data_IF_257644097852
#
_entry.id   IF_257644097852
#
_cell.length_a   1.000
_cell.length_b   1.000
_cell.length_c   1.000
_cell.angle_alpha   90.00
_cell.angle_beta   90.00
_cell.angle_gamma   90.00
#
_symmetry.space_group_name_H-M   'P 1'
#
loop_
_entity.id
_entity.type
_entity.pdbx_description
1 polymer ?
#
# COMPACT_ATOMS: atom_id res chain seq x y z
N UNK A 1 -3.21 10.91 1.91
CA UNK A 1 -2.58 10.90 3.19
C UNK A 1 -1.60 9.82 3.53
N UNK A 2 -1.04 10.35 4.45
CA UNK A 2 0.39 9.67 4.67
C UNK A 2 0.81 9.14 5.80
N UNK A 3 1.11 8.25 5.74
CA UNK A 3 1.12 7.49 6.87
C UNK A 3 2.72 7.07 7.36
N UNK A 4 3.45 7.24 8.61
CA UNK A 4 4.91 6.90 8.83
C UNK A 4 4.99 6.41 10.24
N UNK A 5 5.76 5.02 10.19
CA UNK A 5 6.64 5.43 11.62
C UNK A 5 8.09 4.41 11.37
N UNK A 6 8.63 4.64 12.43
CA UNK A 6 9.82 5.00 12.93
C UNK A 6 10.54 3.52 13.57
N UNK A 7 9.53 2.75 13.23
CA UNK A 7 10.23 1.34 13.52
C UNK A 7 11.83 0.40 12.80
N UNK A 8 11.39 -0.56 12.87
CA UNK A 8 13.08 -1.24 11.92
C UNK A 8 12.91 -0.70 10.67
N UNK A 9 11.59 -0.07 10.12
CA UNK A 9 11.39 -0.96 8.26
C UNK A 9 11.73 -2.34 8.24
N UNK A 10 12.20 -2.19 6.70
CA UNK A 10 11.96 -3.68 5.92
C UNK A 10 13.36 -3.35 5.24
N UNK A 11 14.46 -4.91 4.92
CA UNK A 11 15.55 -4.61 3.47
C UNK A 11 14.65 -4.45 1.93
N UNK A 12 15.54 -4.24 1.18
CA UNK A 12 14.83 -3.88 0.27
C UNK A 12 14.16 -4.91 -0.42
N UNK A 13 14.89 -6.05 0.19
CA UNK A 13 14.39 -7.52 -0.76
C UNK A 13 12.78 -7.72 -0.57
N UNK A 14 12.56 -7.69 0.42
CA UNK A 14 11.54 -8.00 2.00
C UNK A 14 10.22 -6.73 0.94
N UNK A 15 10.96 -5.73 0.88
CA UNK A 15 10.16 -4.45 0.10
C UNK A 15 9.18 -4.87 -1.23
N UNK A 16 10.63 -5.34 -2.07
CA UNK A 16 10.39 -5.74 -3.43
C UNK A 16 9.18 -7.02 -3.23
N UNK A 17 9.58 -7.94 -2.13
CA UNK A 17 8.58 -8.81 -2.49
C UNK A 17 6.67 -8.37 -2.16
N UNK A 18 6.77 -7.58 -1.08
CA UNK A 18 5.65 -6.96 -0.81
C UNK A 18 4.79 -5.94 -1.75
N UNK A 19 5.88 -5.38 -2.15
CA UNK A 19 5.58 -4.58 -4.10
C UNK A 19 4.37 -5.66 -4.90
N UNK A 20 5.21 -6.62 -4.99
CA UNK A 20 4.80 -7.92 -5.64
C UNK A 20 3.73 -8.37 -5.62
N UNK A 21 3.52 -8.59 -4.45
CA UNK A 21 2.40 -9.05 -3.27
C UNK A 21 1.16 -8.28 -3.57
N UNK A 22 1.34 -6.89 -3.26
CA UNK A 22 0.24 -5.86 -3.87
C UNK A 22 -0.23 -5.52 -4.89
N UNK A 23 1.02 -6.07 -5.63
CA UNK A 23 0.16 -5.97 -7.57
C UNK A 23 -0.62 -6.65 -7.84
N UNK A 24 -0.69 -8.26 -7.25
CA UNK A 24 -1.33 -9.83 -7.75
C UNK A 24 -1.94 -9.81 -6.56
N UNK A 25 -2.97 -8.67 -6.16
CA UNK A 25 -3.75 -9.01 -5.44
C UNK A 25 -4.85 -9.84 -5.31
N UNK A 26 -5.45 -10.70 -6.28
CA UNK A 26 -6.13 -11.54 -6.28
C UNK A 26 -5.60 -13.02 -6.76
N UNK A 27 -4.25 -13.43 -6.73
CA UNK A 27 -3.26 -14.52 -6.61
C UNK A 27 -2.43 -15.20 -5.79
N UNK A 28 -2.62 -14.35 -4.66
CA UNK A 28 -1.54 -14.38 -3.99
C UNK A 28 -1.67 -14.40 -2.11
N UNK A 29 -3.15 -14.47 -1.66
CA UNK A 29 -3.50 -14.45 -0.61
C UNK A 29 -2.41 -15.83 0.73
N UNK A 30 -2.41 -16.77 -0.46
CA UNK A 30 -1.46 -18.06 0.47
C UNK A 30 0.28 -17.74 0.55
N UNK A 31 0.47 -16.93 -0.26
CA UNK A 31 1.83 -16.64 -0.44
C UNK A 31 3.01 -15.37 0.43
N UNK A 32 1.98 -14.64 0.91
CA UNK A 32 2.29 -13.11 1.51
C UNK A 32 1.96 -12.94 2.82
N UNK A 33 1.62 -14.23 3.97
CA UNK A 33 0.66 -14.25 5.04
C UNK A 33 1.49 -13.38 6.00
N UNK A 34 2.58 -12.33 5.76
CA UNK A 34 2.89 -11.83 6.74
C UNK A 34 2.40 -10.67 6.36
N UNK A 35 1.67 -10.31 5.67
CA UNK A 35 1.62 -8.95 4.61
C UNK A 35 -0.15 -8.37 4.67
N UNK A 36 -0.48 -9.58 5.24
CA UNK A 36 -2.35 -9.58 5.01
C UNK A 36 -3.09 -8.16 5.21
N UNK A 37 -2.77 -7.19 6.32
CA UNK A 37 -2.64 -6.12 7.02
C UNK A 37 -3.28 -5.12 6.15
N UNK A 38 -2.34 -4.70 4.92
CA UNK A 38 -1.46 -4.07 3.41
C UNK A 38 -2.71 -4.58 2.26
N UNK A 39 -2.60 -6.02 2.21
CA UNK A 39 -3.19 -6.91 1.25
C UNK A 39 -4.81 -6.69 1.55
N UNK A 40 -5.31 -6.39 2.64
CA UNK A 40 -6.72 -5.92 3.13
C UNK A 40 -6.39 -4.36 3.23
N UNK A 41 -5.94 -3.98 3.30
CA UNK A 41 -6.17 -2.47 2.38
C UNK A 41 -6.40 -2.19 1.41
N UNK A 42 -5.37 -2.19 0.26
CA UNK A 42 -5.64 -2.49 -1.04
C UNK A 42 -6.87 -2.90 -1.74
N UNK A 43 -7.02 -4.11 -1.48
CA UNK A 43 -8.49 -5.04 -1.77
C UNK A 43 -9.76 -3.86 -1.47
N UNK A 44 -10.08 -3.24 0.07
CA UNK A 44 -10.87 -2.19 0.35
C UNK A 44 -10.74 -1.00 -0.53
N UNK A 45 -9.18 -0.74 -1.08
CA UNK A 45 -9.64 0.48 -1.77
C UNK A 45 -9.97 0.19 -3.06
N UNK A 46 -9.71 -0.74 -3.37
CA UNK A 46 -10.02 -0.99 -5.29
C UNK A 46 -11.68 -1.43 -4.96
N UNK A 47 -12.05 -1.92 -4.13
CA UNK A 47 -13.94 -2.08 -4.10
C UNK A 47 -14.42 -0.77 -3.83
N UNK A 48 -14.08 -0.05 -2.63
CA UNK A 48 -14.55 1.52 -2.85
C UNK A 48 -14.29 2.00 -3.49
N UNK A 49 -13.03 1.93 -4.32
CA UNK A 49 -12.94 3.41 -5.16
C UNK A 49 -11.41 3.27 -6.37
N UNK A 50 -12.50 2.08 -7.16
CA UNK A 50 -11.98 1.08 -8.38
C UNK A 50 -11.35 2.28 -9.26
N UNK A 51 -9.69 2.31 -9.49
CA UNK A 51 -9.07 3.57 -10.43
C UNK A 51 -9.25 4.81 -9.59
N UNK A 52 -9.51 5.19 -8.53
CA UNK A 52 -9.40 6.56 -7.97
C UNK A 52 -8.33 6.14 -6.97
N UNK A 53 -7.19 5.53 -6.65
CA UNK A 53 -6.53 6.33 -5.91
C UNK A 53 -4.94 5.44 -6.38
N UNK A 54 -4.10 5.98 -5.44
CA UNK A 54 -2.91 5.66 -5.65
C UNK A 54 -2.18 5.17 -4.61
N UNK A 55 -1.59 4.18 -4.75
CA UNK A 55 -1.13 3.32 -3.09
C UNK A 55 0.54 3.43 -3.88
N UNK A 56 1.25 3.78 -2.64
CA UNK A 56 3.00 3.40 -2.53
C UNK A 56 3.42 3.21 -1.39
N UNK A 57 4.06 2.68 -1.13
CA UNK A 57 5.06 2.24 0.51
C UNK A 57 6.56 2.20 -0.02
N UNK A 58 7.40 3.41 0.78
CA UNK A 58 8.64 2.95 0.98
C UNK A 58 9.23 2.47 2.64
N UNK A 59 10.28 1.85 2.98
CA UNK A 59 10.77 1.22 3.60
C UNK A 59 12.12 1.06 4.11
N UNK A 60 12.67 1.58 4.66
CA UNK A 60 14.32 1.91 5.12
C UNK A 60 14.74 0.78 6.10
N UNK A 61 15.20 0.18 5.99
CA UNK A 61 16.15 -1.20 7.43
C UNK A 61 16.56 0.35 8.33
N UNK A 62 16.33 -0.14 9.64
CA UNK A 62 16.36 1.11 10.72
C UNK A 62 15.68 2.72 10.17
N UNK A 63 15.14 2.78 9.84
CA UNK A 63 14.62 4.28 9.24
C UNK A 63 13.18 4.06 9.62
N UNK A 64 12.41 2.94 9.28
CA UNK A 64 10.78 2.71 9.49
C UNK A 64 10.13 2.69 8.09
N UNK A 65 9.35 2.78 7.73
CA UNK A 65 8.68 2.80 6.65
C UNK A 65 7.19 4.10 6.77
N UNK A 66 7.18 4.25 5.25
CA UNK A 66 5.89 5.34 4.78
C UNK A 66 5.04 5.02 3.64
N UNK A 67 4.06 4.99 4.26
CA UNK A 67 3.02 4.43 3.48
C UNK A 67 1.84 5.93 2.96
N UNK A 68 2.19 5.89 1.37
CA UNK A 68 1.03 7.31 0.74
C UNK A 68 0.09 6.71 0.22
N UNK A 69 -0.85 6.91 0.22
CA UNK A 69 -2.17 6.75 -0.22
C UNK A 69 -3.01 8.11 -1.03
N UNK A 70 -3.10 8.23 -2.24
CA UNK A 70 -3.35 9.45 -2.50
C UNK A 70 -5.00 9.14 -3.22
N UNK A 71 -6.20 10.00 -3.03
CA UNK A 71 -7.18 10.07 -3.64
C UNK A 71 -7.45 10.74 -4.31
N UNK A 72 -8.03 10.17 -5.92
CA UNK A 72 -8.51 10.98 -6.88
C UNK A 72 -9.67 11.45 -6.28
N UNK A 73 -10.40 12.59 -5.78
CA UNK A 73 -11.61 13.17 -5.63
C UNK A 73 -11.97 13.76 -6.55
N UNK A 74 -13.14 13.92 -7.23
CA UNK A 74 -14.29 14.52 -8.32
C UNK A 74 -14.48 15.68 -7.39
N UNK A 75 -13.47 16.67 -6.82
CA UNK A 75 -13.79 18.00 -6.50
C UNK A 75 -14.01 18.60 -7.55
N UNK A 76 -15.38 18.31 -8.21
CA UNK A 76 -16.87 19.30 -9.01
C UNK A 76 -16.04 20.85 -8.51
N UNK A 77 -15.16 21.65 -9.14
CA UNK A 77 -14.71 22.66 -8.96
C UNK A 77 -16.44 23.30 -9.45
N UNK A 78 -17.19 23.95 -8.48
CA UNK A 78 -18.56 24.42 -8.97
C UNK A 78 -18.26 26.22 -8.64
N UNK A 79 -17.78 26.48 -9.75
CA UNK A 79 -17.62 28.11 -9.97
C UNK A 79 -17.45 28.97 -9.05
#
# INVERSE_FOLDING_TARGET
>A
MVISDNGMGMPQSKLDELRTCLMQSDQLEMACGSHMGLINVCKRLDLKMPGQYRFSIESHEETGTIITIMLQTDLADNG
#
